data_IF_284548543675
#
_entry.id   IF_284548543675
#
_cell.length_a   1.000
_cell.length_b   1.000
_cell.length_c   1.000
_cell.angle_alpha   90.00
_cell.angle_beta   90.00
_cell.angle_gamma   90.00
#
_symmetry.space_group_name_H-M   'P 1'
#
loop_
_entity.id
_entity.type
_entity.pdbx_description
1 polymer ?
#
# COMPACT_ATOMS: atom_id res chain seq x y z
N UNK A 1 -2.83 24.92 -17.16
CA UNK A 1 -3.30 24.06 -15.76
C UNK A 1 -3.10 23.00 -15.66
N UNK A 2 -2.05 23.05 -14.24
CA UNK A 2 -1.27 21.69 -14.02
C UNK A 2 -2.72 21.39 -12.65
N UNK A 3 -2.79 19.86 -13.38
CA UNK A 3 -3.94 19.31 -12.01
C UNK A 3 -3.06 18.43 -10.99
N UNK A 4 -3.99 18.41 -10.01
CA UNK A 4 -3.34 18.05 -8.58
C UNK A 4 -2.38 17.15 -8.49
N UNK A 5 -1.95 16.19 -9.55
CA UNK A 5 -0.96 15.21 -9.85
C UNK A 5 0.60 15.65 -9.57
N UNK A 6 0.65 17.02 -9.61
CA UNK A 6 2.07 17.51 -10.17
C UNK A 6 2.10 18.03 -8.21
N UNK A 7 1.74 18.70 -7.96
CA UNK A 7 1.85 18.46 -6.30
C UNK A 7 1.93 17.24 -5.29
N UNK A 8 2.03 16.51 -5.59
CA UNK A 8 2.53 15.15 -4.68
C UNK A 8 3.21 14.66 -5.13
N UNK A 9 3.56 14.43 -6.80
CA UNK A 9 5.15 14.55 -7.24
C UNK A 9 5.89 15.23 -6.40
N UNK A 10 5.96 16.48 -6.53
CA UNK A 10 6.90 17.61 -6.15
C UNK A 10 7.07 17.43 -4.33
N UNK A 11 6.63 16.93 -3.51
CA UNK A 11 6.94 16.17 -2.13
C UNK A 11 7.65 15.34 -1.91
N UNK A 12 7.21 14.12 -2.76
CA UNK A 12 8.01 13.07 -2.84
C UNK A 12 9.69 12.87 -3.14
N UNK A 13 9.53 13.86 -3.90
CA UNK A 13 10.88 13.66 -4.84
C UNK A 13 12.20 14.32 -3.89
N UNK A 14 11.92 15.72 -3.32
CA UNK A 14 12.73 15.64 -1.70
C UNK A 14 13.15 14.43 -0.68
N UNK A 15 12.07 13.81 -0.30
CA UNK A 15 11.74 13.00 0.58
C UNK A 15 13.18 11.72 0.40
N UNK A 16 12.67 11.65 -0.93
CA UNK A 16 13.49 10.38 -1.94
C UNK A 16 15.21 10.83 -1.96
N UNK A 17 15.14 11.98 -2.58
CA UNK A 17 16.64 12.78 -2.59
C UNK A 17 17.32 12.64 -1.12
N UNK A 18 16.70 12.81 0.24
CA UNK A 18 17.02 13.48 1.59
C UNK A 18 17.65 11.97 2.08
N UNK A 19 16.52 10.54 1.47
CA UNK A 19 16.92 9.25 1.79
C UNK A 19 17.83 8.82 1.52
N UNK A 20 18.17 9.00 -0.37
CA UNK A 20 19.20 8.62 -1.00
C UNK A 20 20.49 8.96 -0.81
N UNK A 21 20.78 10.28 -0.17
CA UNK A 21 21.91 11.35 0.50
C UNK A 21 22.28 10.49 1.76
N UNK A 22 21.28 10.06 2.56
CA UNK A 22 21.58 9.43 3.96
C UNK A 22 22.38 7.85 3.97
N UNK A 23 21.14 7.07 2.45
CA UNK A 23 22.31 6.20 1.90
C UNK A 23 23.69 6.18 1.50
N UNK A 24 24.27 6.95 0.71
CA UNK A 24 25.03 7.70 0.35
C UNK A 24 26.50 7.75 1.83
N UNK A 25 25.59 8.79 2.54
CA UNK A 25 26.64 8.87 3.62
C UNK A 25 26.97 7.74 4.63
N UNK A 26 25.80 6.79 4.30
CA UNK A 26 26.58 5.20 4.78
C UNK A 26 27.42 4.27 4.58
N UNK A 27 27.13 4.56 3.28
CA UNK A 27 27.64 3.74 2.73
C UNK A 27 29.60 4.32 1.90
N UNK A 28 29.57 5.31 1.82
CA UNK A 28 30.43 5.87 1.34
C UNK A 28 30.44 6.47 0.04
N UNK A 29 29.50 5.99 -0.74
CA UNK A 29 29.54 5.92 -1.78
C UNK A 29 28.83 7.77 -2.67
N UNK A 30 29.52 7.65 -3.74
CA UNK A 30 29.15 8.81 -4.37
C UNK A 30 28.16 9.23 -5.21
N UNK A 31 27.72 10.48 -5.91
CA UNK A 31 27.08 10.44 -7.14
C UNK A 31 27.58 10.41 -8.19
N UNK A 32 28.97 10.39 -8.16
CA UNK A 32 29.52 10.17 -9.45
C UNK A 32 29.87 8.56 -10.03
N UNK A 33 29.76 7.78 -8.54
CA UNK A 33 29.61 6.35 -8.97
C UNK A 33 28.37 5.56 -9.58
N UNK A 34 27.74 6.56 -9.98
CA UNK A 34 26.33 6.13 -10.77
C UNK A 34 25.60 4.71 -10.44
N UNK A 35 26.12 4.39 -9.39
CA UNK A 35 25.22 3.23 -8.34
C UNK A 35 23.45 3.59 -8.80
N UNK A 36 23.02 2.50 -9.56
CA UNK A 36 21.08 2.27 -8.75
C UNK A 36 21.08 2.74 -7.34
N UNK A 37 19.95 3.52 -7.55
CA UNK A 37 19.08 3.95 -6.22
C UNK A 37 19.28 2.68 -5.46
N UNK A 38 18.35 1.64 -6.00
CA UNK A 38 18.50 0.18 -5.36
C UNK A 38 19.43 0.06 -4.51
N UNK A 39 20.75 -0.23 -5.32
CA UNK A 39 21.41 -1.31 -4.78
C UNK A 39 22.56 0.01 -3.44
N UNK A 40 21.92 1.11 -4.10
CA UNK A 40 22.90 2.00 -3.13
C UNK A 40 21.79 1.82 -1.41
N UNK A 41 20.39 1.65 -1.49
CA UNK A 41 19.45 1.36 -0.30
C UNK A 41 19.77 0.34 -0.09
N UNK A 42 20.52 -1.45 -0.61
CA UNK A 42 20.15 -2.81 -0.08
C UNK A 42 21.68 -2.30 0.44
N UNK A 43 22.16 -1.74 0.06
CA UNK A 43 24.33 -1.51 0.45
C UNK A 43 24.32 -0.72 1.95
N UNK A 44 23.21 0.16 1.78
CA UNK A 44 22.95 0.88 2.84
C UNK A 44 22.13 0.54 3.91
N UNK A 45 21.50 -0.93 3.66
CA UNK A 45 20.36 -1.70 4.67
C UNK A 45 19.00 -0.65 5.09
N UNK A 46 18.89 0.10 4.04
CA UNK A 46 17.69 1.51 4.22
C UNK A 46 16.32 0.55 3.07
N UNK A 47 15.58 1.08 3.84
CA UNK A 47 14.05 0.47 3.23
C UNK A 47 13.77 1.85 2.15
N UNK A 48 13.86 1.32 0.88
CA UNK A 48 12.66 2.08 -0.07
C UNK A 48 11.55 2.87 0.54
N UNK A 49 11.69 4.30 -0.17
CA UNK A 49 10.27 4.87 0.39
C UNK A 49 9.00 4.03 -0.21
N UNK A 50 9.02 3.93 -1.28
CA UNK A 50 8.13 2.46 -2.05
C UNK A 50 7.58 1.32 -0.98
N UNK A 51 8.86 0.81 -0.67
CA UNK A 51 8.46 -0.43 0.24
C UNK A 51 7.89 -0.12 1.86
N UNK A 52 8.08 1.22 1.96
CA UNK A 52 6.99 1.62 3.16
C UNK A 52 5.60 2.14 3.28
N UNK A 53 5.47 2.86 1.86
CA UNK A 53 4.23 3.23 0.96
C UNK A 53 3.36 1.56 0.91
N UNK A 54 4.11 0.51 0.54
CA UNK A 54 3.51 -0.65 0.31
C UNK A 54 2.93 -1.28 1.99
N UNK A 55 3.66 -1.28 2.52
CA UNK A 55 3.52 -2.04 3.84
C UNK A 55 2.83 -1.25 4.56
N UNK A 56 2.21 0.42 4.31
CA UNK A 56 1.42 0.96 5.41
C UNK A 56 0.39 0.86 4.80
N UNK A 57 -0.51 0.63 3.34
CA UNK A 57 -1.09 0.42 2.47
C UNK A 57 -1.61 -1.36 2.50
N UNK A 58 -0.80 -2.37 2.05
CA UNK A 58 -1.07 -3.43 3.17
C UNK A 58 -1.38 -3.60 4.66
N UNK A 59 -0.98 -2.66 5.72
CA UNK A 59 -1.51 -2.40 6.96
C UNK A 59 -2.92 -2.28 7.16
N UNK A 60 -2.80 -0.90 6.71
CA UNK A 60 -3.80 -0.14 6.66
C UNK A 60 -5.45 -1.02 5.66
N UNK A 61 -5.40 -2.13 4.85
CA UNK A 61 -5.66 -3.42 4.40
C UNK A 61 -6.61 -3.74 5.89
N UNK A 62 -5.82 -4.08 6.06
CA UNK A 62 -5.72 -5.93 7.29
C UNK A 62 -6.42 -4.95 8.22
N UNK A 63 -5.90 -3.68 8.98
CA UNK A 63 -7.03 -2.96 10.00
C UNK A 63 -8.37 -2.79 9.32
N UNK A 64 -8.20 -2.20 8.01
CA UNK A 64 -9.41 -2.07 7.74
C UNK A 64 -10.51 -3.25 7.45
N UNK A 65 -10.32 -4.58 7.56
CA UNK A 65 -10.87 -5.56 7.41
C UNK A 65 -10.82 -6.00 8.35
N UNK A 66 -10.14 -6.01 9.81
CA UNK A 66 -10.41 -6.37 11.31
C UNK A 66 -11.16 -5.43 12.28
N UNK A 67 -11.19 -4.40 11.59
CA UNK A 67 -12.11 -3.20 12.56
C UNK A 67 -13.17 -2.91 12.17
N UNK A 68 -13.49 -3.10 10.78
CA UNK A 68 -14.95 -3.05 10.50
C UNK A 68 -16.30 -3.80 11.69
N UNK A 69 -15.65 -4.24 12.59
CA UNK A 69 -16.75 -5.48 13.33
C UNK A 69 -16.75 -4.85 14.59
N UNK A 70 -16.03 -3.53 15.14
CA UNK A 70 -16.19 -2.63 16.32
C UNK A 70 -17.74 -2.20 16.27
N UNK A 71 -18.78 -2.72 17.15
CA UNK A 71 -20.50 -2.81 17.30
C UNK A 71 -20.69 -1.24 17.82
N UNK A 72 -19.89 -0.19 17.47
CA UNK A 72 -20.40 1.31 17.48
C UNK A 72 -20.59 1.61 15.53
N UNK A 73 -21.77 1.36 15.02
CA UNK A 73 -22.23 1.24 14.15
C UNK A 73 -21.47 2.32 13.15
N UNK A 74 -20.31 3.25 12.99
CA UNK A 74 -19.16 3.62 12.45
C UNK A 74 -18.49 2.93 11.61
N UNK A 75 -18.77 2.25 10.36
CA UNK A 75 -17.76 1.61 9.88
C UNK A 75 -16.55 2.55 8.99
N UNK A 76 -15.25 2.04 9.23
CA UNK A 76 -14.26 3.00 8.56
C UNK A 76 -14.99 3.54 7.26
N UNK A 77 -14.53 4.76 6.62
CA UNK A 77 -15.28 4.53 5.22
C UNK A 77 -14.09 3.83 4.14
N UNK A 78 -12.90 3.75 4.28
CA UNK A 78 -12.28 3.14 3.91
C UNK A 78 -12.24 1.73 3.35
N UNK A 79 -12.74 1.17 4.92
CA UNK A 79 -13.84 -0.34 4.92
C UNK A 79 -15.42 -0.51 4.50
N UNK A 80 -16.04 0.60 4.66
CA UNK A 80 -17.13 0.40 3.71
C UNK A 80 -17.10 0.53 1.77
N UNK A 81 -15.65 1.47 2.02
CA UNK A 81 -15.56 1.76 0.38
C UNK A 81 -14.74 0.40 -0.19
N UNK A 82 -13.55 -0.51 0.91
CA UNK A 82 -13.28 -1.85 0.28
C UNK A 82 -14.20 -3.16 0.34
N UNK A 83 -14.53 -2.78 1.63
CA UNK A 83 -15.35 -4.41 2.10
C UNK A 83 -17.13 -3.97 2.26
N UNK A 84 -17.96 -2.57 2.49
CA UNK A 84 -18.75 -2.79 2.60
C UNK A 84 -20.18 -3.43 1.47
N UNK A 85 -21.27 -3.42 1.81
CA UNK A 85 -22.23 -4.14 0.42
C UNK A 85 -21.80 -2.46 -1.00
N UNK A 86 -22.01 -3.33 -1.61
CA UNK A 86 -21.79 -2.32 -2.92
C UNK A 86 -23.19 -1.65 -3.03
N UNK A 87 -23.40 -0.18 -2.24
CA UNK A 87 -24.62 0.49 -3.16
C UNK A 87 -24.54 1.98 -2.71
N UNK A 88 -22.97 2.32 -2.74
CA UNK A 88 -23.20 3.82 -3.19
C UNK A 88 -22.08 3.79 -4.35
N UNK A 89 -21.70 3.32 -4.94
CA UNK A 89 -21.11 3.36 -6.52
C UNK A 89 -20.97 2.49 -7.36
N UNK A 90 -21.01 1.24 -7.04
CA UNK A 90 -21.17 -0.22 -8.36
C UNK A 90 -22.07 -1.33 -7.94
N UNK A 91 -23.15 -0.87 -8.37
CA UNK A 91 -24.19 -2.04 -8.51
C UNK A 91 -23.43 -4.16 -7.99
N UNK A 92 -23.71 -4.43 -6.74
CA UNK A 92 -23.18 -6.17 -6.67
C UNK A 92 -23.93 -6.82 -7.17
N UNK A 93 -24.88 -6.95 -8.34
CA UNK A 93 -25.94 -7.25 -8.51
C UNK A 93 -25.58 -8.34 -9.62
N UNK A 94 -24.32 -8.93 -9.70
CA UNK A 94 -23.94 -10.24 -9.95
C UNK A 94 -22.92 -11.04 -9.03
N UNK A 95 -22.89 -12.14 -8.52
CA UNK A 95 -22.25 -12.70 -8.06
C UNK A 95 -21.15 -13.36 -9.13
N UNK A 96 -19.86 -12.35 -8.97
CA UNK A 96 -18.90 -12.45 -10.00
C UNK A 96 -17.63 -13.63 -9.27
N UNK A 97 -17.20 -14.48 -10.28
CA UNK A 97 -16.03 -15.27 -9.57
C UNK A 97 -14.73 -15.30 -8.33
N UNK A 98 -14.99 -13.91 -8.59
CA UNK A 98 -13.88 -12.85 -7.38
C UNK A 98 -14.62 -13.01 -6.33
N UNK A 99 -15.29 -12.87 -6.16
CA UNK A 99 -16.28 -12.70 -4.57
C UNK A 99 -16.34 -13.93 -3.95
N UNK A 100 -16.25 -15.44 -4.49
CA UNK A 100 -16.37 -16.67 -4.10
C UNK A 100 -14.62 -16.66 -3.65
N UNK A 101 -13.71 -15.89 -4.21
CA UNK A 101 -12.61 -16.20 -4.08
C UNK A 101 -12.24 -14.86 -3.04
N UNK A 102 -13.03 -14.19 -1.85
CA UNK A 102 -13.10 -13.55 -0.98
C UNK A 102 -11.85 -12.14 -1.97
N UNK A 103 -11.70 -11.51 -3.05
CA UNK A 103 -11.43 -10.52 -3.58
C UNK A 103 -12.13 -9.23 -3.42
N UNK A 104 -11.59 -8.30 -3.37
CA UNK A 104 -11.78 -6.85 -3.51
C UNK A 104 -12.34 -6.20 -4.60
N UNK A 105 -13.10 -5.59 -5.04
CA UNK A 105 -13.37 -4.76 -6.43
C UNK A 105 -12.46 -3.82 -6.22
N UNK A 106 -11.65 -3.64 -7.57
CA UNK A 106 -10.58 -2.75 -7.03
C UNK A 106 -11.39 -1.26 -8.09
N UNK A 107 -11.68 -0.39 -7.20
CA UNK A 107 -12.73 1.22 -8.03
C UNK A 107 -11.14 1.65 -9.24
N UNK A 108 -11.95 1.81 -10.39
CA UNK A 108 -10.72 1.98 -11.59
C UNK A 108 -10.84 3.50 -11.96
N UNK A 109 -12.36 3.76 -11.27
CA UNK A 109 -12.69 5.46 -11.45
C UNK A 109 -12.93 6.11 -10.39
N UNK A 110 -12.56 7.33 -9.66
CA UNK A 110 -13.16 8.54 -9.06
C UNK A 110 -12.84 8.31 -7.59
N UNK A 111 -11.91 6.99 -7.20
CA UNK A 111 -11.95 7.28 -5.85
C UNK A 111 -10.38 7.12 -5.75
N UNK A 112 -10.05 7.58 -4.15
CA UNK A 112 -8.87 7.26 -3.34
C UNK A 112 -7.89 6.26 -3.81
N UNK A 113 -6.76 6.65 -3.78
CA UNK A 113 -5.83 6.35 -4.50
C UNK A 113 -4.99 5.01 -3.32
N UNK A 114 -5.43 5.50 -2.26
CA UNK A 114 -5.15 4.32 -0.97
C UNK A 114 -6.23 3.39 -1.05
N UNK A 115 -6.92 3.60 -1.24
CA UNK A 115 -8.10 2.54 -1.70
C UNK A 115 -8.04 1.37 -2.89
N UNK A 116 -7.71 1.71 -3.80
CA UNK A 116 -6.93 1.42 -5.33
C UNK A 116 -5.85 0.39 -4.56
N UNK A 117 -4.72 1.30 -4.18
CA UNK A 117 -3.55 0.25 -3.99
C UNK A 117 -3.90 -0.79 -2.77
N UNK A 118 -4.36 -0.19 -2.13
CA UNK A 118 -4.89 -1.42 -0.47
C UNK A 118 -5.55 -2.72 -1.07
N UNK A 119 -6.68 -2.49 -1.96
CA UNK A 119 -7.20 -3.39 -2.44
C UNK A 119 -6.40 -4.26 -3.51
N UNK A 120 -5.77 -3.42 -4.20
CA UNK A 120 -4.66 -4.59 -4.69
C UNK A 120 -3.92 -5.49 -4.18
N UNK A 121 -3.26 -4.77 -2.83
CA UNK A 121 -2.71 -5.46 -2.31
C UNK A 121 -3.27 -6.70 -1.69
N UNK A 122 -4.12 -6.41 -1.27
CA UNK A 122 -5.43 -6.99 -0.37
C UNK A 122 -5.36 -8.61 -1.39
N UNK A 123 -5.81 -8.51 -2.38
CA UNK A 123 -6.31 -9.47 -3.35
C UNK A 123 -5.12 -9.81 -3.99
N UNK A 124 -3.39 -9.38 -4.27
CA UNK A 124 -2.23 -9.72 -4.38
C UNK A 124 -1.89 -10.95 -3.31
N UNK A 125 -2.35 -10.90 -1.72
CA UNK A 125 -1.70 -11.52 -0.78
C UNK A 125 -2.05 -12.00 0.24
N UNK A 126 -2.56 -13.74 -0.25
CA UNK A 126 -3.31 -14.25 0.70
C UNK A 126 -2.89 -14.90 1.69
N UNK A 127 -1.49 -14.09 2.00
CA UNK A 127 -0.95 -14.50 3.72
C UNK A 127 -1.46 -13.26 4.35
N UNK A 128 -1.36 -12.03 4.48
CA UNK A 128 -2.18 -10.57 4.87
C UNK A 128 -3.35 -11.39 4.76
N UNK A 129 -4.30 -11.90 4.44
CA UNK A 129 -5.80 -12.28 4.68
C UNK A 129 -6.14 -13.05 5.74
N UNK A 130 -4.75 -14.52 6.06
CA UNK A 130 -4.97 -15.06 6.78
C UNK A 130 -4.35 -14.74 7.93
N UNK A 131 -4.01 -13.46 8.15
CA UNK A 131 -3.25 -13.04 9.55
C UNK A 131 -4.20 -12.60 10.28
N UNK A 132 -4.27 -13.62 11.65
CA UNK A 132 -5.32 -12.99 12.63
C UNK A 132 -4.41 -12.28 13.75
N UNK A 133 -3.55 -11.71 13.48
CA UNK A 133 -2.98 -10.69 14.26
C UNK A 133 -2.20 -9.83 13.71
N UNK A 134 -1.91 -8.24 14.66
CA UNK A 134 -1.65 -6.89 14.03
C UNK A 134 -0.08 -7.73 13.45
N UNK A 135 0.32 -8.58 14.60
CA UNK A 135 2.08 -9.14 14.54
C UNK A 135 1.93 -10.05 13.20
N UNK A 136 1.41 -10.91 12.48
CA UNK A 136 1.46 -11.98 11.73
C UNK A 136 0.94 -10.86 10.27
N UNK A 137 0.23 -9.56 10.55
CA UNK A 137 -0.13 -8.72 9.30
C UNK A 137 1.19 -8.34 9.35
N UNK A 138 2.25 -7.29 10.19
CA UNK A 138 3.33 -6.72 10.16
C UNK A 138 4.36 -7.27 9.23
N UNK A 139 4.09 -8.81 9.76
CA UNK A 139 5.39 -9.73 8.92
C UNK A 139 4.90 -10.01 7.66
N UNK A 140 4.07 -10.40 7.15
CA UNK A 140 3.02 -10.47 5.52
C UNK A 140 3.37 -9.45 5.02
N UNK A 141 3.22 -7.90 5.34
CA UNK A 141 3.31 -6.73 4.51
C UNK A 141 4.81 -6.59 4.51
N UNK A 142 5.35 -6.91 5.03
CA UNK A 142 7.22 -6.87 5.86
C UNK A 142 7.92 -7.47 3.88
N UNK A 143 7.00 -8.78 4.21
CA UNK A 143 7.60 -9.75 2.71
C UNK A 143 6.63 -9.39 1.59
N UNK A 144 5.85 -9.15 1.64
CA UNK A 144 5.03 -8.77 0.60
C UNK A 144 6.36 -7.27 -0.06
N UNK A 145 6.23 -6.48 0.61
CA UNK A 145 6.91 -5.43 0.35
C UNK A 145 8.69 -5.43 -0.33
N UNK A 146 9.01 -7.31 0.48
CA UNK A 146 10.43 -7.52 -0.59
C UNK A 146 10.18 -7.76 -1.97
N UNK A 147 8.81 -8.55 -2.21
CA UNK A 147 9.04 -9.22 -3.87
C UNK A 147 8.43 -8.20 -4.79
N UNK A 148 7.83 -6.81 -4.05
CA UNK A 148 8.13 -5.97 -5.12
C UNK A 148 9.51 -5.06 -5.49
N UNK A 149 9.93 -5.14 -6.83
CA UNK A 149 11.32 -4.70 -7.26
C UNK A 149 11.33 -3.32 -7.59
#
# INVERSE_FOLDING_TARGET
MLGPHDATSTAFKPIQVSLNNMARTITGLERTDHVLVCDLQDCARLPYLYKLVVRADAMEAWKVFHNSDSGSGEQNPIGTTMFGPVGTGISQDRSLRSNLAGQVIIPLRGVNAIVCHAATIWNQWPELQAAKSSGAAKLAARTFARTKK
#
